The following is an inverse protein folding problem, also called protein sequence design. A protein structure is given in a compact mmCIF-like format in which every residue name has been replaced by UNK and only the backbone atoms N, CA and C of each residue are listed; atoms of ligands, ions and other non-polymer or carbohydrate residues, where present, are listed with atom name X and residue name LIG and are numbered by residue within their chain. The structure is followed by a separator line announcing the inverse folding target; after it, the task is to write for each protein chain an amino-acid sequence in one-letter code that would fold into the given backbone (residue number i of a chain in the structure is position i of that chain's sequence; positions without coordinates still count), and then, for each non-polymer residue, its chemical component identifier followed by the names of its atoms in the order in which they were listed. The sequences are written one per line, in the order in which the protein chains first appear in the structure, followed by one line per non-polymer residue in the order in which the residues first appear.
data_IF_865964185436
#
_entry.id   IF_865964185436
#
_cell.length_a   1.000
_cell.length_b   1.000
_cell.length_c   1.000
_cell.angle_alpha   90.00
_cell.angle_beta   90.00
_cell.angle_gamma   90.00
#
_symmetry.space_group_name_H-M   'P 1'
#
loop_
_entity.id
_entity.type
_entity.pdbx_description
1 polymer ?
#
# COMPACT_ATOMS: atom_id res chain seq x y z
N UNK A 1 10.55 -25.80 -12.34
CA UNK A 1 10.63 -26.14 -10.97
C UNK A 1 11.12 -25.08 -10.39
N UNK A 2 12.03 -24.08 -10.74
CA UNK A 2 12.86 -23.17 -10.51
C UNK A 2 11.80 -21.84 -10.42
N UNK A 3 10.92 -21.35 -10.98
CA UNK A 3 9.86 -20.61 -10.77
C UNK A 3 9.06 -20.47 -9.53
N UNK A 4 8.45 -21.85 -9.21
CA UNK A 4 7.93 -21.99 -7.91
C UNK A 4 8.93 -21.58 -6.88
N UNK A 5 10.04 -21.88 -6.83
CA UNK A 5 10.80 -21.63 -5.52
C UNK A 5 11.26 -20.00 -5.34
N UNK A 6 11.33 -19.44 -6.39
CA UNK A 6 11.57 -18.28 -7.00
C UNK A 6 10.93 -17.36 -6.17
N UNK A 7 9.39 -17.85 -6.23
CA UNK A 7 8.35 -17.21 -5.77
C UNK A 7 7.64 -17.36 -4.23
N UNK A 8 8.14 -18.30 -3.80
CA UNK A 8 7.80 -19.19 -2.73
C UNK A 8 8.11 -17.87 -1.63
N UNK A 9 9.55 -16.90 -1.34
CA UNK A 9 9.73 -15.94 -0.46
C UNK A 9 8.29 -14.74 -0.51
N UNK A 10 7.62 -14.33 -1.83
CA UNK A 10 6.78 -13.58 -1.55
C UNK A 10 5.78 -14.38 -1.21
N UNK A 11 5.71 -15.90 -1.15
CA UNK A 11 4.39 -16.31 -1.02
C UNK A 11 4.01 -15.80 0.85
N UNK A 12 5.14 -16.28 0.60
CA UNK A 12 5.40 -16.66 2.79
C UNK A 12 5.46 -15.80 3.60
N UNK A 13 5.98 -14.35 3.01
CA UNK A 13 5.64 -12.69 3.47
C UNK A 13 3.99 -11.97 3.67
N UNK A 14 3.33 -12.97 1.97
CA UNK A 14 2.12 -12.52 1.81
C UNK A 14 1.05 -13.51 2.75
N UNK A 15 1.51 -14.60 3.46
CA UNK A 15 0.51 -15.71 3.95
C UNK A 15 0.77 -15.20 5.63
N UNK A 16 2.04 -14.96 6.07
CA UNK A 16 2.70 -14.05 6.83
C UNK A 16 2.02 -12.78 7.43
N UNK A 17 1.84 -12.04 6.35
CA UNK A 17 1.06 -10.86 6.61
C UNK A 17 -0.51 -11.06 6.84
N UNK A 18 -1.24 -11.94 6.23
CA UNK A 18 -2.57 -12.38 6.22
C UNK A 18 -2.77 -13.11 7.53
N UNK A 19 -1.88 -14.03 8.13
CA UNK A 19 -1.97 -14.83 9.20
C UNK A 19 -2.27 -14.33 10.15
N UNK A 20 -0.93 -13.48 10.63
CA UNK A 20 -0.17 -13.08 12.12
C UNK A 20 -0.63 -12.04 12.27
N UNK A 21 -1.24 -11.02 11.79
CA UNK A 21 -1.99 -9.45 11.50
C UNK A 21 -0.91 -8.56 12.15
N UNK A 22 0.55 -9.23 12.12
CA UNK A 22 1.54 -8.61 13.03
C UNK A 22 2.29 -7.64 12.12
N UNK A 23 2.96 -6.03 12.26
CA UNK A 23 3.47 -4.66 11.57
C UNK A 23 4.27 -5.84 10.44
N UNK A 24 3.87 -4.81 9.23
CA UNK A 24 4.59 -6.04 8.13
C UNK A 24 6.48 -5.39 8.17
N UNK A 25 6.86 -4.83 9.27
CA UNK A 25 8.57 -4.54 9.37
C UNK A 25 8.81 -6.04 9.85
N UNK A 26 8.35 -6.86 10.65
CA UNK A 26 8.29 -7.96 11.31
C UNK A 26 8.36 -9.31 10.12
N UNK A 27 7.62 -9.38 9.19
CA UNK A 27 7.72 -10.21 8.47
C UNK A 27 8.39 -10.16 6.93
N UNK A 28 8.49 -8.81 7.03
CA UNK A 28 9.30 -8.23 5.85
C UNK A 28 11.52 -9.05 6.48
N UNK A 29 11.29 -8.92 7.48
CA UNK A 29 12.67 -9.02 7.88
C UNK A 29 12.51 -10.90 7.97
N UNK A 30 11.61 -11.75 7.93
CA UNK A 30 11.93 -13.29 7.96
C UNK A 30 12.04 -13.29 6.40
N UNK A 31 11.09 -12.63 5.34
CA UNK A 31 10.94 -12.95 4.20
C UNK A 31 12.53 -12.33 3.54
N UNK A 32 13.36 -11.42 3.87
CA UNK A 32 14.09 -10.97 3.55
C UNK A 32 15.36 -12.17 3.75
N UNK A 33 15.39 -12.81 5.13
CA UNK A 33 16.64 -14.20 5.61
C UNK A 33 16.40 -14.72 4.77
N UNK A 34 14.92 -15.36 4.71
CA UNK A 34 14.08 -16.48 3.75
C UNK A 34 15.12 -16.34 2.18
N UNK A 35 14.68 -15.12 1.77
CA UNK A 35 15.36 -14.54 0.21
C UNK A 35 16.88 -14.88 0.04
N UNK A 36 17.60 -14.79 1.72
CA UNK A 36 19.15 -14.53 0.92
C UNK A 36 19.25 -16.20 1.36
N UNK A 37 18.85 -16.90 2.21
CA UNK A 37 18.61 -18.49 2.24
C UNK A 37 18.87 -19.22 0.68
N UNK A 38 17.57 -18.86 0.05
CA UNK A 38 17.18 -19.57 -1.11
C UNK A 38 18.14 -19.56 -1.96
N UNK A 39 18.58 -17.69 -1.96
CA UNK A 39 19.70 -17.34 -3.49
C UNK A 39 21.20 -17.81 -3.30
N UNK A 40 22.07 -18.57 -1.94
CA UNK A 40 22.86 -18.44 -1.77
C UNK A 40 22.59 -20.23 -2.41
N UNK A 41 21.59 -21.09 -1.22
CA UNK A 41 21.69 -22.27 -1.58
C UNK A 41 21.19 -23.24 -2.47
N UNK A 42 19.82 -22.66 -3.27
CA UNK A 42 18.82 -23.24 -4.56
C UNK A 42 19.84 -22.75 -6.15
N UNK A 43 19.96 -21.29 -5.92
CA UNK A 43 20.14 -20.70 -7.31
C UNK A 43 22.15 -20.55 -6.92
N UNK A 44 22.86 -21.02 -6.05
CA UNK A 44 24.40 -20.97 -6.20
C UNK A 44 24.83 -19.27 -6.37
N UNK A 45 23.83 -18.54 -5.85
CA UNK A 45 24.43 -17.47 -6.29
C UNK A 45 25.21 -16.66 -5.60
N UNK A 46 26.74 -16.58 -6.29
CA UNK A 46 27.95 -15.89 -5.25
C UNK A 46 27.78 -14.80 -3.85
N UNK A 47 28.55 -15.16 -2.92
CA UNK A 47 27.37 -14.07 -1.23
C UNK A 47 27.93 -12.67 -1.65
N UNK A 48 29.18 -12.38 -2.53
CA UNK A 48 29.02 -10.71 -3.14
C UNK A 48 27.94 -10.22 -3.85
N UNK A 49 26.87 -11.28 -4.45
CA UNK A 49 25.98 -10.30 -5.10
C UNK A 49 24.99 -10.33 -4.20
N UNK A 50 24.64 -11.23 -3.12
CA UNK A 50 23.52 -10.96 -2.25
C UNK A 50 23.58 -10.14 -1.18
N UNK A 51 24.95 -9.74 -1.09
CA UNK A 51 25.58 -8.31 -0.25
C UNK A 51 24.90 -7.46 -1.26
N UNK A 52 25.59 -7.38 -2.07
CA UNK A 52 25.46 -6.28 -3.30
C UNK A 52 24.19 -5.88 -3.68
N UNK A 53 23.18 -7.03 -3.67
CA UNK A 53 21.26 -6.40 -3.29
C UNK A 53 21.11 -6.01 -2.36
N UNK A 54 21.51 -6.50 -1.09
CA UNK A 54 20.96 -5.68 0.08
C UNK A 54 21.57 -4.27 0.11
N UNK A 55 22.67 -4.22 -0.07
CA UNK A 55 22.78 -2.60 0.06
C UNK A 55 22.50 -2.33 -1.33
N UNK A 56 22.29 -2.74 -2.39
CA UNK A 56 21.56 -1.62 -3.57
C UNK A 56 19.77 -1.51 -2.80
N UNK A 57 19.15 -2.50 -2.14
CA UNK A 57 18.05 -2.49 -1.68
C UNK A 57 17.77 -1.22 -0.60
N UNK A 58 18.72 -0.86 0.38
CA UNK A 58 19.03 0.24 1.16
C UNK A 58 19.53 1.55 0.71
N UNK A 59 20.33 1.39 -0.50
CA UNK A 59 20.29 2.80 -1.38
C UNK A 59 18.44 3.09 -1.79
N UNK A 60 18.07 2.42 -2.46
CA UNK A 60 16.68 2.77 -3.07
C UNK A 60 15.95 2.83 -1.98
N UNK A 61 15.64 2.26 -0.77
CA UNK A 61 14.87 2.25 0.20
C UNK A 61 14.92 4.01 1.28
N UNK A 62 16.09 4.63 0.76
CA UNK A 62 16.36 6.39 0.91
C UNK A 62 15.77 6.91 0.55
N UNK A 63 15.09 6.91 -1.08
CA UNK A 63 14.08 7.51 -1.69
C UNK A 63 13.19 7.32 -1.84
N UNK A 64 12.86 6.21 -1.16
CA UNK A 64 11.38 5.93 -0.97
C UNK A 64 10.81 6.25 0.55
N UNK A 65 11.88 6.29 1.29
CA UNK A 65 11.93 6.92 2.91
C UNK A 65 10.98 8.29 2.85
N UNK A 66 12.35 8.90 1.72
CA UNK A 66 12.25 10.35 1.91
C UNK A 66 10.90 10.81 1.37
N UNK A 67 10.57 10.11 -0.13
CA UNK A 67 9.17 10.28 -0.17
C UNK A 67 8.30 10.71 0.12
N UNK A 68 8.13 9.23 1.29
CA UNK A 68 6.97 9.01 2.45
C UNK A 68 6.59 9.90 3.36
N UNK A 69 7.88 10.49 3.60
CA UNK A 69 7.94 11.64 4.81
C UNK A 69 7.49 13.09 4.02
N UNK A 70 7.67 13.78 3.36
CA UNK A 70 7.17 14.53 2.27
C UNK A 70 5.47 14.28 2.13
N UNK A 71 5.42 13.18 1.81
CA UNK A 71 3.89 12.84 1.37
C UNK A 71 2.82 13.23 2.83
N UNK A 72 3.32 12.32 4.19
CA UNK A 72 3.19 12.75 4.97
C UNK A 72 2.61 13.73 5.61
N UNK A 73 4.10 15.36 5.44
CA UNK A 73 4.24 16.42 5.29
C UNK A 73 3.23 16.93 4.80
N UNK A 74 2.86 16.56 3.71
CA UNK A 74 1.32 16.84 2.49
C UNK A 74 0.30 16.47 3.02
N UNK A 75 0.14 15.46 3.69
CA UNK A 75 -1.18 15.16 4.13
C UNK A 75 -1.77 15.68 5.42
N UNK A 76 -0.31 16.52 6.23
CA UNK A 76 -0.92 17.26 7.57
C UNK A 76 -1.47 18.53 6.50
N UNK A 77 -0.76 18.74 5.71
CA UNK A 77 -0.92 20.57 5.45
C UNK A 77 -2.23 20.54 4.62
N UNK A 78 -2.79 18.92 3.77
CA UNK A 78 -4.12 19.43 3.10
C UNK A 78 -5.41 18.87 4.12
N UNK A 79 -4.76 18.62 5.48
CA UNK A 79 -5.75 18.28 6.51
C UNK A 79 -6.04 19.38 7.12
N UNK A 80 -5.29 20.55 7.20
CA UNK A 80 -5.29 21.88 7.86
C UNK A 80 -6.13 22.84 7.42
N UNK A 81 -5.72 22.95 5.78
CA UNK A 81 -6.29 23.39 4.71
C UNK A 81 -8.14 23.29 4.64
N UNK A 82 -8.20 22.23 5.34
CA UNK A 82 -9.66 21.46 4.56
C UNK A 82 -10.28 21.55 3.12
N UNK A 83 -9.04 20.98 2.51
CA UNK A 83 -9.08 20.86 0.98
C UNK A 83 -9.40 19.87 0.59
N UNK A 84 -9.02 18.39 1.69
CA UNK A 84 -9.19 17.54 1.17
C UNK A 84 -11.19 17.68 1.50
N UNK A 85 -12.05 18.09 2.44
CA UNK A 85 -13.36 17.89 2.33
C UNK A 85 -13.99 18.51 1.42
N UNK A 86 -13.66 19.65 0.78
CA UNK A 86 -13.73 20.14 -0.73
C UNK A 86 -13.64 19.04 -1.82
N UNK A 87 -12.60 18.25 -2.17
CA UNK A 87 -12.18 17.40 -2.75
C UNK A 87 -13.65 16.34 -2.55
N UNK A 88 -13.66 15.75 -2.01
CA UNK A 88 -15.00 15.11 -1.48
C UNK A 88 -15.82 15.07 -1.69
N UNK A 89 -16.68 16.72 -1.41
CA UNK A 89 -17.77 16.92 -1.93
C UNK A 89 -18.13 17.19 -3.03
N UNK A 90 -17.19 17.50 -3.94
CA UNK A 90 -16.97 17.49 -5.63
C UNK A 90 -17.29 15.77 -6.20
N UNK A 91 -16.81 14.89 -5.48
CA UNK A 91 -16.90 13.53 -5.65
C UNK A 91 -17.90 13.33 -5.15
N UNK A 92 -18.30 13.61 -4.17
CA UNK A 92 -20.27 13.47 -4.31
C UNK A 92 -21.16 14.10 -4.83
N UNK A 93 -20.68 15.20 -5.14
CA UNK A 93 -21.91 15.55 -6.54
C UNK A 93 -22.01 14.81 -7.69
N UNK A 94 -20.48 14.47 -8.03
CA UNK A 94 -20.63 13.47 -9.33
C UNK A 94 -21.18 12.29 -9.40
N UNK A 95 -21.18 11.73 -7.75
CA UNK A 95 -21.08 10.53 -8.20
C UNK A 95 -22.80 10.45 -7.27
N UNK A 96 -23.41 9.65 -7.83
CA UNK A 96 -24.37 9.06 -7.38
C UNK A 96 -24.36 7.61 -6.42
N UNK A 97 -23.89 6.71 -6.71
CA UNK A 97 -23.97 5.82 -5.55
C UNK A 97 -22.53 5.23 -4.82
N UNK A 98 -22.69 4.93 -3.73
CA UNK A 98 -21.45 4.34 -3.06
C UNK A 98 -20.50 3.41 -3.81
N UNK A 99 -20.79 2.10 -5.07
CA UNK A 99 -19.90 1.82 -5.46
C UNK A 99 -19.05 2.29 -6.49
N UNK A 100 -19.83 3.06 -7.21
CA UNK A 100 -19.49 4.04 -8.18
C UNK A 100 -18.18 5.39 -7.34
N UNK A 101 -18.75 5.19 -6.42
CA UNK A 101 -17.87 6.96 -5.50
C UNK A 101 -16.70 5.72 -5.09
N UNK A 102 -16.72 4.86 -4.66
CA UNK A 102 -15.51 3.82 -4.28
C UNK A 102 -14.30 2.92 -5.61
N UNK A 103 -14.99 2.87 -7.10
CA UNK A 103 -14.43 2.56 -8.58
C UNK A 103 -14.06 4.13 -8.60
N UNK A 104 -14.53 5.01 -8.67
CA UNK A 104 -13.90 6.23 -8.60
C UNK A 104 -13.04 6.58 -8.08
N UNK A 105 -12.90 6.39 -6.59
CA UNK A 105 -11.69 7.07 -5.92
C UNK A 105 -10.50 5.79 -6.39
N UNK A 106 -11.22 4.57 -6.01
CA UNK A 106 -10.24 3.74 -5.78
C UNK A 106 -9.19 3.47 -7.50
N UNK A 107 -9.97 3.59 -8.29
CA UNK A 107 -8.92 3.38 -9.70
C UNK A 107 -8.65 4.68 -10.25
N UNK A 108 -9.42 5.77 -10.16
CA UNK A 108 -9.08 6.76 -10.89
C UNK A 108 -8.63 7.90 -9.91
N UNK A 109 -9.03 8.01 -8.67
CA UNK A 109 -8.25 9.27 -7.74
C UNK A 109 -6.76 8.63 -7.43
N UNK A 110 -6.89 7.21 -7.14
CA UNK A 110 -5.80 6.33 -7.01
C UNK A 110 -4.82 6.00 -7.73
N UNK A 111 -4.70 6.67 -9.19
CA UNK A 111 -4.09 6.76 -10.17
C UNK A 111 -3.43 7.57 -10.78
N UNK A 112 -4.36 9.07 -10.28
CA UNK A 112 -3.78 9.94 -10.79
C UNK A 112 -3.02 10.51 -9.39
N UNK A 113 -3.37 10.47 -8.35
CA UNK A 113 -2.70 10.73 -6.96
C UNK A 113 -1.34 9.95 -7.04
N UNK A 114 -1.27 8.81 -7.54
CA UNK A 114 0.23 8.51 -8.06
C UNK A 114 0.80 8.88 -9.23
N UNK A 115 -0.15 9.59 -10.00
CA UNK A 115 0.72 9.91 -11.16
C UNK A 115 1.26 11.64 -10.52
N UNK A 116 0.73 11.71 -9.72
CA UNK A 116 1.16 13.43 -9.39
C UNK A 116 2.54 13.26 -8.18
N UNK A 117 2.78 11.80 -8.13
CA UNK A 117 3.91 11.50 -7.10
C UNK A 117 3.51 11.52 -5.56
N UNK A 118 2.05 11.52 -5.44
CA UNK A 118 1.47 11.33 -3.82
C UNK A 118 0.80 9.79 -3.26
N UNK A 119 1.78 10.09 -2.37
CA UNK A 119 1.55 8.08 -1.53
C UNK A 119 0.07 8.10 -1.32
N UNK A 120 -0.74 7.40 -2.28
CA UNK A 120 -1.94 6.81 -2.26
C UNK A 120 -2.17 5.77 -0.94
N UNK A 121 -1.12 5.04 -0.34
CA UNK A 121 -1.69 4.00 1.22
C UNK A 121 -2.48 4.54 2.04
N UNK A 122 -1.71 5.91 2.17
CA UNK A 122 -1.83 7.03 3.38
C UNK A 122 -3.37 7.74 2.96
N UNK A 123 -4.07 8.11 2.10
CA UNK A 123 -4.96 8.92 1.51
C UNK A 123 -6.01 7.91 2.02
N UNK A 124 -6.16 7.04 1.26
CA UNK A 124 -7.42 6.41 1.59
C UNK A 124 -7.95 5.54 2.58
N UNK A 125 -7.25 5.51 3.82
CA UNK A 125 -8.25 5.38 4.72
C UNK A 125 -9.04 6.88 5.59
N UNK A 126 -8.03 7.96 5.30
CA UNK A 126 -8.40 9.27 5.72
C UNK A 126 -9.89 9.40 4.36
N UNK A 127 -9.98 9.63 3.49
CA UNK A 127 -10.80 9.68 2.48
C UNK A 127 -12.37 8.62 2.86
N UNK A 128 -12.19 7.43 2.79
CA UNK A 128 -12.97 5.94 3.34
C UNK A 128 -13.53 6.74 4.69
N UNK A 129 -12.95 7.49 5.74
CA UNK A 129 -13.55 7.17 7.17
C UNK A 129 -14.19 8.99 7.01
N UNK A 130 -13.72 10.10 5.72
CA UNK A 130 -14.67 11.16 6.09
C UNK A 130 -15.52 10.90 4.71
N UNK A 131 -15.77 9.33 4.15
CA UNK A 131 -17.07 9.56 3.35
C UNK A 131 -17.64 8.40 3.95
N UNK A 132 -17.84 8.30 5.53
CA UNK A 132 -18.50 7.74 6.87
C UNK A 132 -18.55 5.79 6.44
N UNK A 133 -17.25 5.63 5.62
CA UNK A 133 -17.23 4.08 5.26
C UNK A 133 -16.78 3.35 6.80
N UNK A 134 -17.39 2.58 7.12
CA UNK A 134 -16.76 1.43 8.69
C UNK A 134 -16.04 0.55 7.72
N UNK A 135 -15.71 -0.26 8.96
CA UNK A 135 -14.41 -1.43 8.59
C UNK A 135 -15.26 -2.42 8.12
N UNK A 136 -16.66 -2.68 8.15
CA UNK A 136 -17.80 -3.95 8.16
C UNK A 136 -18.93 -3.33 6.70
N UNK A 137 -18.32 -2.83 6.19
CA UNK A 137 -19.87 -2.21 5.14
C UNK A 137 -19.23 -2.65 3.84
N UNK A 138 -18.30 -3.69 3.57
CA UNK A 138 -18.17 -4.12 2.55
C UNK A 138 -18.78 -5.74 1.96
N UNK A 139 -19.76 -5.56 3.00
CA UNK A 139 -20.88 -6.72 2.50
C UNK A 139 -22.25 -6.16 2.63
N UNK A 140 -23.47 -6.24 1.78
CA UNK A 140 -24.46 -5.76 1.63
C UNK A 140 -25.43 -5.18 2.72
N UNK A 141 -25.88 -4.32 2.60
CA UNK A 141 -27.33 -4.29 2.45
C UNK A 141 -28.29 -2.87 1.60
N UNK A 142 -29.30 -3.48 1.71
CA UNK A 142 -30.17 -2.87 1.15
C UNK A 142 -30.39 -1.47 1.15
N UNK A 143 -30.45 -0.29 0.81
CA UNK A 143 -31.72 1.19 0.51
C UNK A 143 -32.58 0.55 2.06
N UNK A 144 -32.93 1.54 2.30
CA UNK A 144 -32.99 3.05 2.40
C UNK A 144 -32.49 3.56 4.03
N UNK A 145 -32.31 4.80 4.15
CA UNK A 145 -32.71 5.98 4.88
C UNK A 145 -32.10 7.11 4.78
N UNK A 146 -32.95 7.91 3.78
CA UNK A 146 -33.08 9.69 4.42
C UNK A 146 -32.06 10.43 3.94
#
# INVERSE_FOLDING_TARGET
MDFFIAISPILIVLVGMFVFNRYGTFVSILGWLFCVVIAIYYFKTPFSVAIGATLMGIVKALGISLAVIFTMFLIFLVSETKALLRIIDYIKDITSNKEEQTIFLGMGFGSLSKALGMVTPAIFPLIFRLLGFSHSSCYCNKYPLL
#
